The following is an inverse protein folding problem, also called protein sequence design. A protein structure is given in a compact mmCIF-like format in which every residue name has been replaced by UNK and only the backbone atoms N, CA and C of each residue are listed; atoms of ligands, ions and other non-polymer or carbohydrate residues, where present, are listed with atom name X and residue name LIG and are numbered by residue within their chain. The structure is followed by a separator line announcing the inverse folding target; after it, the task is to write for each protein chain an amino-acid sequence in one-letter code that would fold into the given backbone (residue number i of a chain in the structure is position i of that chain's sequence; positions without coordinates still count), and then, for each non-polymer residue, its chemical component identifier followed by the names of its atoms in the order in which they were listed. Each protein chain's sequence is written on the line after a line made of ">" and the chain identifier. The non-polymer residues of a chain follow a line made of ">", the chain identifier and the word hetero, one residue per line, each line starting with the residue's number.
data_IF_771316054698
#
_entry.id   IF_771316054698
#
_cell.length_a   1.000
_cell.length_b   1.000
_cell.length_c   1.000
_cell.angle_alpha   90.00
_cell.angle_beta   90.00
_cell.angle_gamma   90.00
#
_symmetry.space_group_name_H-M   'P 1'
#
loop_
_entity.id
_entity.type
_entity.pdbx_description
1 polymer ?
#
# COMPACT_ATOMS: atom_id res chain seq x y z
N UNK A 1 -25.44 -11.72 -6.80
CA UNK A 1 -25.33 -10.39 -6.33
C UNK A 1 -23.67 -10.12 -6.72
N UNK A 2 -23.39 -9.02 -6.83
CA UNK A 2 -21.95 -7.95 -7.84
C UNK A 2 -21.17 -8.79 -6.49
N UNK A 3 -19.46 -8.95 -6.65
CA UNK A 3 -18.78 -9.04 -5.66
C UNK A 3 -17.61 -8.55 -5.84
N UNK A 4 -16.76 -8.00 -4.89
CA UNK A 4 -15.44 -7.38 -5.12
C UNK A 4 -14.41 -9.16 -4.91
N UNK A 5 -13.53 -8.95 -6.46
CA UNK A 5 -12.70 -10.03 -5.96
C UNK A 5 -11.14 -9.83 -5.69
N UNK A 6 -10.28 -9.70 -4.97
CA UNK A 6 -9.08 -9.26 -4.82
C UNK A 6 -8.29 -10.42 -4.45
N UNK A 7 -7.49 -10.32 -5.43
CA UNK A 7 -6.20 -11.40 -5.58
C UNK A 7 -4.74 -10.52 -5.42
N UNK A 8 -3.94 -11.18 -4.39
CA UNK A 8 -2.57 -10.86 -4.14
C UNK A 8 -1.73 -11.42 -4.33
N UNK A 9 -0.55 -11.39 -5.04
CA UNK A 9 0.46 -12.30 -5.88
C UNK A 9 1.43 -11.29 -5.80
N UNK A 10 3.24 -12.47 -5.36
CA UNK A 10 4.20 -11.61 -5.81
C UNK A 10 5.28 -12.81 -5.75
N UNK A 11 6.36 -13.17 -6.23
CA UNK A 11 7.55 -13.67 -6.99
C UNK A 11 8.91 -13.14 -6.69
N UNK A 12 9.53 -14.00 -6.34
CA UNK A 12 11.21 -13.06 -6.03
C UNK A 12 11.67 -12.96 -7.71
N UNK A 13 11.08 -13.45 -8.70
CA UNK A 13 11.59 -13.67 -9.95
C UNK A 13 12.74 -14.25 -9.99
N UNK A 14 13.33 -13.85 -11.31
CA UNK A 14 14.51 -14.65 -11.96
C UNK A 14 15.60 -14.95 -10.94
N UNK A 15 16.17 -13.46 -10.36
CA UNK A 15 17.53 -12.95 -9.56
C UNK A 15 17.70 -12.25 -8.42
N UNK A 16 16.64 -12.69 -7.55
CA UNK A 16 15.98 -12.12 -6.10
C UNK A 16 17.36 -13.33 -5.58
N UNK A 17 17.55 -13.13 -4.09
CA UNK A 17 18.02 -14.17 -3.03
C UNK A 17 16.48 -13.88 -2.09
N UNK A 18 16.19 -12.47 -2.71
CA UNK A 18 14.76 -12.38 -1.10
C UNK A 18 13.77 -11.50 -2.31
N UNK A 19 12.60 -11.89 -1.50
CA UNK A 19 11.63 -10.89 -1.78
C UNK A 19 11.29 -9.66 -1.30
N UNK A 20 11.48 -8.46 -1.94
CA UNK A 20 11.58 -7.33 -1.32
C UNK A 20 9.98 -6.28 -1.48
N UNK A 21 9.54 -7.32 -2.49
CA UNK A 21 7.99 -6.95 -2.66
C UNK A 21 7.26 -7.48 -1.36
N UNK A 22 5.99 -6.66 -1.16
CA UNK A 22 5.15 -6.74 -0.46
C UNK A 22 3.65 -6.62 -0.85
N UNK A 23 2.88 -7.38 -0.48
CA UNK A 23 1.15 -6.81 -0.50
C UNK A 23 0.08 -6.68 0.75
N UNK A 24 -0.63 -6.00 0.64
CA UNK A 24 -1.79 -5.50 1.80
C UNK A 24 -2.90 -5.77 1.42
N UNK A 25 -3.62 -6.44 2.02
CA UNK A 25 -5.02 -6.68 1.68
C UNK A 25 -6.46 -6.74 2.65
N UNK A 26 -6.45 -5.71 3.20
CA UNK A 26 -7.89 -5.67 4.41
C UNK A 26 -6.87 -5.83 5.70
N UNK A 27 -5.80 -5.63 5.89
CA UNK A 27 -5.26 -5.50 7.26
C UNK A 27 -4.11 -6.77 6.74
N UNK A 28 -4.15 -7.50 5.84
CA UNK A 28 -3.14 -8.56 6.09
C UNK A 28 -2.19 -8.59 5.12
N UNK A 29 -0.64 -8.23 5.57
CA UNK A 29 0.40 -8.42 4.74
C UNK A 29 1.01 -9.62 4.45
N UNK A 30 1.42 -9.51 3.18
CA UNK A 30 2.05 -11.00 3.00
C UNK A 30 3.34 -10.29 1.53
N UNK A 31 4.22 -11.48 1.73
CA UNK A 31 5.60 -11.51 0.52
C UNK A 31 5.80 -12.23 0.16
N UNK A 32 5.44 -13.68 0.72
CA UNK A 32 5.54 -15.12 0.33
C UNK A 32 3.92 -16.19 -0.46
N UNK A 33 2.99 -15.40 -0.16
CA UNK A 33 1.79 -16.53 -0.37
C UNK A 33 1.25 -15.15 -1.51
N UNK A 34 0.38 -16.47 -1.98
CA UNK A 34 -0.71 -15.97 -2.65
C UNK A 34 -2.02 -15.69 -1.97
N UNK A 35 -2.75 -14.55 -1.42
CA UNK A 35 -4.28 -14.49 -1.06
C UNK A 35 -5.42 -14.44 -1.82
N UNK A 36 -6.30 -15.02 -1.74
CA UNK A 36 -7.47 -14.77 -2.45
C UNK A 36 -8.80 -13.89 -1.12
N UNK A 37 -9.38 -12.86 -1.67
CA UNK A 37 -10.64 -12.44 -1.13
C UNK A 37 -11.70 -12.24 -1.79
N UNK A 38 -12.61 -13.01 -1.31
CA UNK A 38 -14.20 -12.25 -1.90
C UNK A 38 -15.30 -11.70 -1.05
N UNK A 39 -15.30 -10.56 -1.50
CA UNK A 39 -16.07 -9.70 -1.00
C UNK A 39 -17.75 -9.22 -1.37
N UNK A 40 -18.91 -9.62 -0.95
CA UNK A 40 -20.06 -8.47 -1.28
C UNK A 40 -20.06 -7.46 -1.48
N UNK A 41 -20.13 -6.69 -2.69
CA UNK A 41 -19.99 -5.35 -2.73
C UNK A 41 -21.20 -4.55 -1.93
N UNK A 42 -22.15 -4.95 -1.88
CA UNK A 42 -23.25 -4.63 -0.80
C UNK A 42 -22.89 -5.09 0.74
N UNK A 43 -21.60 -5.54 1.13
CA UNK A 43 -21.37 -5.85 2.41
C UNK A 43 -21.14 -4.50 3.09
N UNK A 44 -21.96 -4.27 4.40
CA UNK A 44 -22.09 -3.46 4.97
C UNK A 44 -20.74 -2.42 5.85
N UNK A 45 -19.21 -3.78 5.23
CA UNK A 45 -18.38 -4.08 6.16
C UNK A 45 -17.83 -3.14 5.33
N UNK A 46 -17.48 -2.76 3.69
CA UNK A 46 -16.81 -1.76 3.01
C UNK A 46 -17.66 -0.67 2.74
N UNK A 47 -18.84 -0.57 3.35
CA UNK A 47 -19.49 0.90 3.40
C UNK A 47 -18.59 1.53 5.28
N UNK A 48 -18.78 0.39 6.18
CA UNK A 48 -18.59 1.29 7.33
C UNK A 48 -17.13 1.30 8.00
N UNK A 49 -16.19 0.20 7.55
CA UNK A 49 -14.76 0.46 7.63
C UNK A 49 -13.86 0.19 6.28
N UNK A 50 -14.40 0.11 5.30
CA UNK A 50 -13.88 0.11 3.63
C UNK A 50 -12.74 -1.09 3.77
N UNK A 51 -12.04 -1.03 2.68
CA UNK A 51 -10.71 -1.71 2.32
C UNK A 51 -9.96 -1.81 1.85
N UNK A 52 -8.71 -1.80 2.45
CA UNK A 52 -7.58 -0.94 1.89
C UNK A 52 -6.97 -1.69 1.34
N UNK A 53 -5.76 -1.61 0.36
CA UNK A 53 -5.24 -2.85 -1.16
C UNK A 53 -3.80 -2.10 -1.16
N UNK A 54 -2.83 -2.87 -0.91
CA UNK A 54 -1.75 -2.07 -1.70
C UNK A 54 -0.55 -2.78 -2.22
N UNK A 55 0.39 -2.22 -2.58
CA UNK A 55 1.41 -2.68 -3.14
C UNK A 55 3.10 -1.89 -2.46
N UNK A 56 3.91 -2.91 -2.40
CA UNK A 56 5.11 -2.07 -1.77
C UNK A 56 6.27 -2.59 -2.10
N UNK A 57 7.54 -1.96 -2.98
CA UNK A 57 8.47 -2.48 -3.80
C UNK A 57 9.44 -2.06 -2.35
N UNK A 58 10.40 -2.81 -2.06
CA UNK A 58 11.36 -2.59 -1.08
C UNK A 58 12.50 -2.34 -1.67
N UNK A 59 13.24 -1.04 -1.14
CA UNK A 59 14.59 -1.35 -1.71
C UNK A 59 15.66 -0.80 -0.59
N UNK A 60 16.96 -1.56 -0.50
CA UNK A 60 17.80 -1.80 0.63
C UNK A 60 18.67 -2.84 0.35
N UNK A 61 20.12 -3.27 0.22
CA UNK A 61 20.59 -4.05 0.23
C UNK A 61 20.78 -4.87 1.72
N UNK A 62 21.02 -6.41 1.51
CA UNK A 62 21.15 -7.47 2.19
C UNK A 62 19.90 -7.59 3.21
N UNK A 63 18.73 -7.45 2.38
CA UNK A 63 17.22 -7.67 2.79
C UNK A 63 16.14 -6.57 3.96
N UNK A 64 17.21 -5.14 3.40
CA UNK A 64 16.63 -4.27 4.26
C UNK A 64 15.24 -3.73 3.24
N UNK A 65 15.46 -4.17 1.85
CA UNK A 65 14.23 -4.30 1.48
C UNK A 65 12.87 -4.53 1.76
N UNK A 66 13.06 -6.07 1.79
CA UNK A 66 11.61 -6.73 2.74
C UNK A 66 11.33 -6.21 3.87
N UNK A 67 12.47 -5.64 4.86
CA UNK A 67 11.74 -4.91 5.95
C UNK A 67 10.95 -3.87 5.92
N UNK A 68 11.70 -3.02 4.71
CA UNK A 68 10.91 -1.84 4.71
C UNK A 68 9.48 -1.97 3.76
N UNK A 69 9.64 -2.93 3.00
CA UNK A 69 8.50 -2.85 2.61
C UNK A 69 7.04 -3.58 3.38
N UNK A 70 7.31 -4.71 4.10
CA UNK A 70 6.65 -5.29 4.99
C UNK A 70 6.05 -4.11 6.91
N UNK A 71 7.42 -3.27 6.65
CA UNK A 71 7.17 -2.06 8.08
C UNK A 71 5.86 -1.22 6.98
N UNK A 72 6.44 -0.92 5.86
CA UNK A 72 5.32 0.20 5.38
C UNK A 72 4.21 0.35 5.14
N UNK A 73 3.43 -1.23 4.83
CA UNK A 73 2.39 -1.50 5.02
C UNK A 73 1.70 -1.99 5.91
N UNK A 74 2.39 -2.44 7.34
CA UNK A 74 2.27 -3.01 8.80
C UNK A 74 1.72 -1.62 9.17
N UNK A 75 2.71 -0.24 8.63
CA UNK A 75 2.44 1.06 9.22
C UNK A 75 1.20 2.03 8.76
N UNK A 76 0.94 1.46 7.57
CA UNK A 76 -0.05 2.02 6.91
C UNK A 76 -1.35 1.33 7.42
N UNK A 77 -1.33 0.25 7.51
CA UNK A 77 -2.93 -0.84 7.75
C UNK A 77 -2.83 -0.09 9.25
N UNK A 78 -1.88 -0.35 10.00
CA UNK A 78 -2.45 0.10 11.14
C UNK A 78 -2.70 1.37 11.77
N UNK A 79 -2.36 2.64 11.23
CA UNK A 79 -2.26 4.10 11.32
C UNK A 79 -3.83 4.29 11.08
N UNK A 80 -4.01 3.78 9.74
CA UNK A 80 -5.26 4.42 8.66
C UNK A 80 -6.21 2.63 9.51
N UNK A 81 -6.08 2.16 10.30
CA UNK A 81 -7.16 1.58 11.24
C UNK A 81 -7.88 1.89 12.40
N UNK A 82 -6.73 2.89 12.90
CA UNK A 82 -6.70 3.99 13.89
C UNK A 82 -7.22 4.72 13.91
N UNK A 83 -7.95 5.43 12.34
CA UNK A 83 -8.23 6.31 11.96
C UNK A 83 -9.67 6.41 12.40
N UNK A 84 -10.58 7.29 12.05
CA UNK A 84 -12.25 7.37 12.57
C UNK A 84 -12.89 6.46 11.66
N UNK A 85 -14.24 5.68 12.00
CA UNK A 85 -14.42 4.55 11.47
C UNK A 85 -16.24 5.16 10.93
N UNK A 86 -16.74 4.82 9.65
CA UNK A 86 -18.25 5.04 9.19
C UNK A 86 -18.13 5.59 8.12
N UNK A 87 -18.94 6.39 7.58
CA UNK A 87 -19.06 7.46 6.68
C UNK A 87 -18.14 8.62 6.11
N UNK A 88 -16.82 8.52 6.00
CA UNK A 88 -15.89 10.08 5.83
C UNK A 88 -16.01 10.23 4.84
N UNK A 89 -15.46 11.76 5.02
CA UNK A 89 -15.80 12.52 4.20
C UNK A 89 -14.53 12.16 3.36
N UNK A 90 -14.46 13.01 1.69
CA UNK A 90 -13.29 13.14 1.20
C UNK A 90 -11.92 13.25 1.31
N UNK A 91 -12.26 14.42 2.36
CA UNK A 91 -11.04 15.40 2.94
C UNK A 91 -10.56 14.37 3.88
N UNK A 92 -11.64 13.97 4.92
CA UNK A 92 -11.05 13.15 6.20
C UNK A 92 -9.89 11.55 5.68
N UNK A 93 -11.05 10.94 4.51
CA UNK A 93 -10.04 10.28 3.93
C UNK A 93 -8.50 10.55 3.41
N UNK A 94 -8.69 11.77 2.98
CA UNK A 94 -7.22 11.99 2.04
C UNK A 94 -5.90 12.36 3.16
N UNK A 95 -7.13 12.78 4.47
CA UNK A 95 -5.79 13.26 5.67
C UNK A 95 -5.29 12.17 5.98
N UNK A 96 -6.32 11.22 6.11
CA UNK A 96 -5.74 10.06 7.02
C UNK A 96 -4.96 8.80 6.24
N UNK A 97 -5.24 8.74 4.61
CA UNK A 97 -4.18 8.45 3.62
C UNK A 97 -2.74 8.86 3.90
N UNK A 98 -2.62 10.16 3.75
CA UNK A 98 -1.52 10.98 3.89
C UNK A 98 -0.70 10.71 5.24
N UNK A 99 -1.65 11.10 6.22
CA UNK A 99 -1.16 11.00 7.95
C UNK A 99 -0.42 9.84 7.97
N UNK A 100 -0.88 8.75 7.40
CA UNK A 100 -0.69 7.02 7.48
C UNK A 100 1.00 6.45 6.72
N UNK A 101 0.68 7.61 5.79
CA UNK A 101 1.87 7.30 4.59
C UNK A 101 3.38 7.58 5.03
N UNK A 102 2.71 9.51 5.67
CA UNK A 102 3.66 9.88 6.00
C UNK A 102 4.66 9.41 7.45
N UNK A 103 3.48 8.73 8.26
CA UNK A 103 4.32 8.29 9.60
C UNK A 103 5.05 6.99 8.71
N UNK A 104 4.62 6.52 7.80
CA UNK A 104 5.04 4.66 7.68
C UNK A 104 6.10 5.19 7.20
N UNK A 105 6.87 6.10 6.56
CA UNK A 105 7.74 6.73 5.85
C UNK A 105 8.71 7.39 6.93
N UNK A 106 8.22 7.65 7.91
CA UNK A 106 9.45 8.81 9.06
C UNK A 106 9.48 7.63 9.22
N UNK A 107 8.99 6.41 10.13
CA UNK A 107 9.27 5.35 10.57
C UNK A 107 10.34 4.39 10.23
N UNK A 108 10.42 4.20 8.69
CA UNK A 108 11.22 3.73 7.92
C UNK A 108 12.52 4.59 7.91
N UNK A 109 12.73 6.01 8.05
CA UNK A 109 13.65 6.91 8.28
C UNK A 109 14.29 6.91 9.71
N UNK A 110 13.62 6.79 10.45
CA UNK A 110 14.27 6.53 11.71
C UNK A 110 14.87 5.37 12.15
N UNK A 111 14.35 4.00 11.32
CA UNK A 111 15.26 2.48 11.67
C UNK A 111 16.22 2.56 10.38
N UNK A 112 16.26 3.12 9.25
CA UNK A 112 17.49 3.06 8.44
C UNK A 112 18.70 4.26 8.70
N UNK A 113 18.00 5.12 10.17
CA UNK A 113 19.10 6.04 10.69
C UNK A 113 19.92 5.49 11.95
N UNK A 114 19.11 4.66 12.69
CA UNK A 114 19.55 3.71 13.57
C UNK A 114 19.78 2.80 13.51
N UNK A 115 19.58 1.89 12.48
CA UNK A 115 20.63 0.54 12.24
C UNK A 115 21.10 0.69 11.08
N UNK A 116 22.71 0.39 11.20
CA UNK A 116 23.70 0.28 9.86
C UNK A 116 23.24 -0.95 9.05
N UNK A 117 22.81 -2.16 9.36
CA UNK A 117 22.01 -2.81 8.74
C UNK A 117 21.46 -2.80 7.99
N UNK A 118 20.10 -1.64 8.68
CA UNK A 118 19.24 -1.20 7.48
C UNK A 118 19.76 0.18 6.55
N UNK A 119 20.86 0.26 6.94
CA UNK A 119 21.27 1.49 6.23
C UNK A 119 20.89 1.79 4.42
N UNK A 120 20.00 3.26 4.19
CA UNK A 120 19.65 3.57 2.93
C UNK A 120 18.04 2.54 2.18
N UNK A 121 18.19 1.88 3.38
CA UNK A 121 16.42 1.63 3.26
C UNK A 121 15.17 2.16 3.02
N UNK A 122 14.84 1.97 1.93
CA UNK A 122 12.99 2.61 1.42
C UNK A 122 12.14 1.87 0.96
N UNK A 123 11.11 2.33 0.41
CA UNK A 123 10.06 1.57 -0.20
C UNK A 123 9.20 2.17 -0.93
N UNK A 124 8.73 1.85 -2.39
CA UNK A 124 7.39 2.46 -2.73
C UNK A 124 6.06 1.93 -1.75
N UNK A 125 5.11 3.00 -2.04
CA UNK A 125 4.07 2.71 -1.63
C UNK A 125 2.86 2.50 -2.77
N UNK A 126 1.68 1.63 -3.32
CA UNK A 126 0.82 1.94 -4.21
C UNK A 126 -0.37 1.07 -4.23
N UNK A 127 -1.70 2.16 -3.77
CA UNK A 127 -2.79 1.13 -3.62
C UNK A 127 -4.28 2.04 -3.60
N UNK A 128 -5.15 0.82 -3.19
CA UNK A 128 -6.67 1.63 -3.21
C UNK A 128 -7.44 1.66 -2.11
N UNK A 129 -8.02 1.99 -2.17
CA UNK A 129 -9.06 2.48 -0.74
C UNK A 129 -10.74 2.05 -0.99
N UNK A 130 -10.87 0.97 -1.28
CA UNK A 130 -12.70 0.96 -1.56
C UNK A 130 -13.59 1.53 -0.49
N UNK A 131 -14.40 1.95 -0.56
CA UNK A 131 -15.62 2.75 0.53
C UNK A 131 -16.86 1.82 -0.24
N UNK A 132 -18.26 2.33 0.48
CA UNK A 132 -19.48 1.76 -0.04
C UNK A 132 -19.70 2.57 -1.76
N UNK A 133 -19.09 3.50 -1.77
CA UNK A 133 -19.81 4.50 -3.41
C UNK A 133 -18.38 4.43 -4.21
N UNK A 134 -17.39 3.69 -3.77
CA UNK A 134 -16.50 3.99 -5.03
C UNK A 134 -14.82 3.96 -4.42
N UNK A 135 -13.91 4.39 -4.95
CA UNK A 135 -12.38 4.20 -4.35
C UNK A 135 -11.35 5.23 -4.25
N UNK A 136 -10.26 5.35 -3.25
CA UNK A 136 -9.23 6.30 -3.83
C UNK A 136 -7.72 5.32 -4.09
N UNK A 137 -7.05 6.66 -5.01
CA UNK A 137 -6.35 5.96 -4.84
C UNK A 137 -4.54 6.73 -4.24
N UNK A 138 -3.86 6.15 -3.86
CA UNK A 138 -2.71 6.53 -3.03
C UNK A 138 -1.46 6.12 -3.41
N UNK A 139 -0.34 6.92 -3.75
CA UNK A 139 1.14 6.19 -4.06
C UNK A 139 1.60 7.14 -3.67
N UNK A 140 3.11 6.52 -3.35
CA UNK A 140 4.71 7.62 -2.96
C UNK A 140 5.33 6.53 -3.80
N UNK A 141 6.17 7.08 -4.44
CA UNK A 141 7.40 6.12 -5.51
C UNK A 141 7.03 5.80 -6.82
N UNK A 142 6.91 4.72 -7.53
CA UNK A 142 7.10 4.62 -8.68
C UNK A 142 6.30 3.38 -8.74
N UNK A 143 5.45 2.62 -8.35
CA UNK A 143 4.88 1.68 -8.20
C UNK A 143 3.77 2.13 -8.84
N UNK A 144 3.25 1.22 -9.93
CA UNK A 144 2.09 2.06 -10.30
C UNK A 144 0.67 1.33 -10.45
N UNK A 145 -0.82 1.91 -10.89
CA UNK A 145 -1.73 1.75 -10.38
C UNK A 145 -2.53 1.53 -11.96
N UNK A 146 -2.95 0.48 -11.97
CA UNK A 146 -4.10 0.78 -13.87
C UNK A 146 -5.09 0.32 -13.51
N UNK A 147 -6.56 1.15 -14.27
CA UNK A 147 -7.72 0.49 -14.09
C UNK A 147 -7.70 0.13 -15.55
N UNK A 148 -8.23 -1.44 -16.08
CA UNK A 148 -8.89 -1.98 -17.03
C UNK A 148 -10.11 -2.29 -17.42
N UNK A 149 -10.66 -1.28 -18.16
CA UNK A 149 -12.15 -1.33 -18.43
C UNK A 149 -12.28 -1.68 -19.62
N UNK A 150 -13.06 -3.06 -20.05
CA UNK A 150 -13.16 -3.51 -21.11
C UNK A 150 -11.82 -4.28 -22.09
N UNK A 151 -11.27 -2.73 -22.87
CA UNK A 151 -10.11 -3.17 -23.70
C UNK A 151 -9.31 -2.31 -23.33
N UNK A 152 -9.49 -0.95 -22.36
CA UNK A 152 -8.64 0.41 -22.26
C UNK A 152 -7.87 0.09 -21.05
N UNK A 153 -6.75 0.10 -20.70
CA UNK A 153 -5.75 0.25 -19.65
C UNK A 153 -5.84 1.66 -19.84
N UNK A 154 -6.11 2.60 -18.18
CA UNK A 154 -5.72 3.60 -17.78
C UNK A 154 -5.07 3.63 -16.66
N UNK A 155 -3.51 4.50 -16.51
CA UNK A 155 -2.95 4.42 -15.80
C UNK A 155 -3.61 5.60 -14.90
N UNK A 156 -3.88 4.95 -13.23
CA UNK A 156 -4.56 6.10 -12.32
C UNK A 156 -3.29 6.56 -11.40
N UNK A 157 -2.21 6.19 -11.73
CA UNK A 157 -0.73 6.89 -11.05
C UNK A 157 -0.28 7.86 -11.79
N UNK A 158 -1.04 8.93 -11.96
CA UNK A 158 -0.13 10.22 -12.37
C UNK A 158 0.68 10.92 -11.15
N UNK A 159 1.89 11.14 -12.16
CA UNK A 159 3.12 12.06 -11.20
C UNK A 159 2.71 13.04 -10.56
N UNK A 160 1.68 13.25 -9.58
CA UNK A 160 1.34 14.31 -8.74
C UNK A 160 0.42 14.07 -7.79
N UNK A 161 0.08 13.33 -6.27
CA UNK A 161 -0.16 14.18 -5.69
C UNK A 161 -0.13 13.79 -4.51
N UNK A 162 1.01 13.11 -4.07
CA UNK A 162 1.58 13.20 -2.69
C UNK A 162 3.28 12.82 -3.26
N UNK A 163 3.96 14.06 -3.80
CA UNK A 163 5.21 13.96 -3.71
C UNK A 163 6.09 14.30 -2.15
N UNK A 164 6.19 13.35 -1.76
CA UNK A 164 7.60 13.56 -0.86
C UNK A 164 8.32 12.25 -1.76
N UNK A 165 8.87 13.14 -2.95
CA UNK A 165 10.29 12.34 -3.69
C UNK A 165 11.17 12.51 -2.80
N UNK A 166 11.79 11.27 -2.30
CA UNK A 166 13.27 11.36 -1.45
C UNK A 166 14.29 11.48 -2.40
N UNK A 167 15.11 12.57 -1.63
CA UNK A 167 15.93 12.98 -2.38
C UNK A 167 17.21 12.57 -1.12
N UNK A 168 17.87 11.03 -1.45
CA UNK A 168 19.52 11.10 -0.72
C UNK A 168 20.04 12.63 -0.99
N UNK A 169 20.51 13.40 -0.06
CA UNK A 169 21.59 14.34 -0.20
C UNK A 169 21.60 14.86 1.45
#
# INVERSE_FOLDING_TARGET
>A
MAKLLICGKTDIGKKGEYNEDAFLIGGIVENKKELYLEIPLDSSFIKYYGLLVAVADGMGGHNAGDVASGLALNLLSRQFMSSPKGVLTQEEITMALRDSIFSAHKAILDVSRSNPCYSGMGTTIGGVYFTGDGFYTYHAGDSRLYRLRSFYIFELSILAFLTLIWFFS
#
